data_IF_764896968006
#
_entry.id   IF_764896968006
#
_cell.length_a   1.000
_cell.length_b   1.000
_cell.length_c   1.000
_cell.angle_alpha   90.00
_cell.angle_beta   90.00
_cell.angle_gamma   90.00
#
_symmetry.space_group_name_H-M   'P 1'
#
loop_
_entity.id
_entity.type
_entity.pdbx_description
1 polymer ?
#
# COMPACT_ATOMS: atom_id res chain seq x y z
N UNK A 1 15.97 -25.10 51.50
CA UNK A 1 14.82 -25.22 50.57
C UNK A 1 14.28 -23.68 50.13
N UNK A 2 14.01 -24.06 48.79
CA UNK A 2 13.29 -22.74 48.27
C UNK A 2 11.53 -23.17 48.72
N UNK A 3 11.38 -21.95 48.99
CA UNK A 3 9.71 -22.21 49.26
C UNK A 3 8.64 -22.23 48.38
N UNK A 4 7.69 -23.42 47.96
CA UNK A 4 7.42 -23.41 47.09
C UNK A 4 5.89 -22.22 46.49
N UNK A 5 6.37 -21.62 45.42
CA UNK A 5 4.90 -20.96 45.29
C UNK A 5 3.66 -22.00 44.80
N UNK A 6 2.62 -21.28 45.49
CA UNK A 6 1.18 -21.64 45.37
C UNK A 6 0.80 -21.26 43.85
N UNK A 7 0.23 -22.59 43.33
CA UNK A 7 -0.36 -21.73 41.96
C UNK A 7 -1.86 -21.89 41.59
N UNK A 8 -2.42 -21.15 41.73
CA UNK A 8 -4.29 -21.43 42.26
C UNK A 8 -4.70 -21.05 41.23
N UNK A 9 -6.00 -21.67 40.51
CA UNK A 9 -6.78 -21.26 39.60
C UNK A 9 -8.01 -20.34 40.04
N UNK A 10 -8.12 -19.03 39.04
CA UNK A 10 -9.25 -18.29 39.17
C UNK A 10 -10.60 -18.92 39.47
N UNK A 11 -11.31 -18.42 40.49
CA UNK A 11 -12.50 -18.94 40.22
C UNK A 11 -13.50 -18.69 39.74
N UNK A 12 -13.48 -18.08 38.06
CA UNK A 12 -14.15 -17.60 37.21
C UNK A 12 -13.82 -17.51 35.88
N UNK A 13 -14.25 -18.02 34.76
CA UNK A 13 -13.29 -17.83 33.23
C UNK A 13 -14.06 -15.93 33.26
N UNK A 14 -13.14 -15.94 32.25
CA UNK A 14 -13.12 -14.05 32.00
C UNK A 14 -14.44 -14.28 30.82
N UNK A 15 -14.84 -12.69 30.56
CA UNK A 15 -15.82 -12.65 29.48
C UNK A 15 -15.32 -12.63 28.19
N UNK A 16 -15.70 -13.17 27.42
CA UNK A 16 -14.73 -12.60 26.15
C UNK A 16 -15.90 -11.68 24.95
N UNK A 17 -14.64 -10.68 24.37
CA UNK A 17 -15.86 -10.02 23.27
C UNK A 17 -15.07 -10.89 22.22
N UNK A 18 -16.21 -10.43 21.18
CA UNK A 18 -15.46 -11.42 19.90
C UNK A 18 -15.14 -10.80 19.31
N UNK A 19 -14.22 -9.80 19.02
CA UNK A 19 -12.85 -9.77 18.97
C UNK A 19 -12.50 -7.89 19.82
N UNK A 20 -10.71 -8.26 19.79
CA UNK A 20 -10.17 -7.18 20.54
C UNK A 20 -10.38 -5.81 19.74
N UNK A 21 -10.73 -5.59 18.23
CA UNK A 21 -11.08 -4.28 17.27
C UNK A 21 -11.27 -5.03 16.70
N UNK A 22 -12.95 -3.93 16.11
CA UNK A 22 -13.42 -4.87 15.09
C UNK A 22 -13.32 -4.46 13.75
N UNK A 23 -12.46 -4.19 12.58
CA UNK A 23 -11.77 -3.90 11.85
C UNK A 23 -10.03 -4.90 11.84
N UNK A 24 -10.21 -5.26 11.21
CA UNK A 24 -8.53 -6.24 11.08
C UNK A 24 -8.09 -6.50 9.69
N UNK A 25 -7.18 -5.56 9.57
CA UNK A 25 -6.45 -5.32 8.17
C UNK A 25 -5.22 -6.04 8.13
N UNK A 26 -4.67 -6.92 7.26
CA UNK A 26 -3.30 -7.85 7.08
C UNK A 26 -2.77 -7.10 6.28
N UNK A 27 -1.31 -6.79 6.21
CA UNK A 27 -0.29 -6.47 5.36
C UNK A 27 0.64 -7.29 5.14
N UNK A 28 0.87 -8.09 3.77
CA UNK A 28 1.85 -8.69 3.39
C UNK A 28 3.25 -7.40 2.81
N UNK A 29 4.27 -7.37 3.31
CA UNK A 29 5.18 -6.68 3.21
C UNK A 29 6.24 -6.74 3.00
N UNK A 30 7.19 -6.44 2.18
CA UNK A 30 8.14 -6.88 1.52
C UNK A 30 9.13 -7.12 2.86
N UNK A 31 10.05 -8.02 3.39
CA UNK A 31 11.10 -8.25 4.37
C UNK A 31 11.91 -7.11 4.61
N UNK A 32 12.36 -6.29 3.24
CA UNK A 32 13.21 -5.00 3.33
C UNK A 32 11.92 -3.94 3.89
N UNK A 33 10.51 -3.80 3.98
CA UNK A 33 9.91 -2.68 4.34
C UNK A 33 10.65 -2.13 5.18
N UNK A 34 10.54 -0.72 5.16
CA UNK A 34 10.73 0.40 6.15
C UNK A 34 9.83 1.51 6.06
N UNK A 35 8.65 1.60 5.21
CA UNK A 35 7.54 2.80 4.86
C UNK A 35 6.27 2.03 5.24
N UNK A 36 5.86 0.66 4.61
CA UNK A 36 4.38 0.90 4.46
C UNK A 36 3.96 0.23 5.94
N UNK A 37 4.76 -0.27 7.04
CA UNK A 37 4.69 -0.17 8.22
C UNK A 37 3.89 0.43 8.64
N UNK A 38 4.91 1.82 8.82
CA UNK A 38 4.97 3.01 9.41
C UNK A 38 3.57 3.99 8.96
N UNK A 39 3.45 3.72 7.68
CA UNK A 39 2.71 4.63 6.82
C UNK A 39 1.15 3.84 7.39
N UNK A 40 0.99 2.96 7.74
CA UNK A 40 -0.56 2.11 8.17
C UNK A 40 -0.53 2.22 9.20
N UNK A 41 0.55 2.40 10.33
CA UNK A 41 -0.07 2.86 11.52
C UNK A 41 -0.32 4.09 11.74
N UNK A 42 0.47 5.47 10.71
CA UNK A 42 0.25 6.39 10.74
C UNK A 42 -1.26 6.91 10.51
N UNK A 43 -1.48 6.39 9.36
CA UNK A 43 -2.96 6.62 8.81
C UNK A 43 -4.26 5.47 8.76
N UNK A 44 -4.00 4.74 9.32
CA UNK A 44 -5.08 3.50 9.75
C UNK A 44 -5.50 3.06 10.77
N UNK A 45 -4.42 2.34 11.18
CA UNK A 45 -4.40 2.09 12.40
C UNK A 45 -5.43 2.99 13.84
N UNK A 46 -6.01 2.67 14.47
CA UNK A 46 -7.01 3.31 15.56
C UNK A 46 -7.53 2.03 16.34
N UNK A 47 -8.34 2.69 17.43
CA UNK A 47 -8.98 1.97 18.65
C UNK A 47 -9.65 0.42 17.44
N UNK A 48 -10.25 1.27 16.26
CA UNK A 48 -11.52 0.63 15.78
C UNK A 48 -10.86 -0.61 14.52
N UNK A 49 -9.52 -0.30 13.93
CA UNK A 49 -8.94 -0.44 13.03
C UNK A 49 -7.84 -1.13 13.31
N UNK A 50 -7.47 -2.68 13.61
CA UNK A 50 -6.20 -3.42 13.89
C UNK A 50 -5.48 -3.67 12.39
N UNK A 51 -4.31 -3.37 12.76
CA UNK A 51 -3.07 -3.46 11.50
C UNK A 51 -1.80 -4.58 11.60
N UNK A 52 -2.26 -5.73 10.70
CA UNK A 52 -1.34 -7.07 11.30
C UNK A 52 -0.23 -7.26 10.19
N UNK A 53 0.75 -7.55 10.50
CA UNK A 53 2.03 -7.66 9.66
C UNK A 53 2.44 -8.90 9.26
N UNK A 54 2.92 -9.54 7.62
CA UNK A 54 3.88 -10.29 7.50
C UNK A 54 4.55 -10.04 6.84
N UNK A 55 5.59 -11.12 6.81
CA UNK A 55 6.56 -10.14 5.76
C UNK A 55 6.94 -11.32 5.13
N UNK A 56 6.99 -11.27 3.33
CA UNK A 56 7.63 -11.68 2.46
C UNK A 56 8.96 -11.75 1.84
N UNK A 57 9.80 -12.65 1.89
CA UNK A 57 11.39 -12.82 1.32
C UNK A 57 11.36 -12.35 -0.13
N UNK A 58 11.99 -11.03 -0.11
CA UNK A 58 12.32 -10.67 -1.20
C UNK A 58 13.90 -10.19 -1.56
N UNK A 59 14.50 -9.91 -2.99
CA UNK A 59 15.85 -10.12 -2.95
C UNK A 59 16.25 -8.83 -3.63
N UNK A 60 16.94 -8.06 -3.55
CA UNK A 60 17.44 -7.16 -4.36
C UNK A 60 18.41 -7.71 -5.12
N UNK A 61 18.26 -7.37 -6.76
CA UNK A 61 17.70 -5.40 -6.93
C UNK A 61 16.74 -5.54 -7.49
N UNK A 62 15.52 -4.54 -8.01
CA UNK A 62 14.34 -4.37 -8.24
C UNK A 62 14.64 -4.65 -9.77
N UNK A 63 14.43 -5.81 -10.02
CA UNK A 63 14.36 -6.33 -11.54
C UNK A 63 12.89 -7.45 -11.84
N UNK A 64 12.33 -7.44 -12.85
CA UNK A 64 10.93 -8.02 -12.88
C UNK A 64 11.05 -9.80 -12.51
N UNK A 65 12.06 -9.98 -12.71
CA UNK A 65 12.14 -11.42 -12.67
C UNK A 65 12.40 -11.54 -11.19
N UNK A 66 12.97 -10.61 -10.35
CA UNK A 66 13.57 -10.80 -8.92
C UNK A 66 11.94 -10.81 -8.26
N UNK A 67 11.37 -9.87 -9.07
CA UNK A 67 9.40 -9.28 -8.11
C UNK A 67 8.66 -10.84 -8.77
N UNK A 68 8.80 -11.53 -9.47
CA UNK A 68 8.17 -12.72 -9.85
C UNK A 68 8.25 -13.98 -8.80
N UNK A 69 9.20 -14.19 -8.60
CA UNK A 69 9.51 -14.64 -7.74
C UNK A 69 8.87 -15.37 -6.50
N UNK A 70 8.76 -14.11 -6.17
CA UNK A 70 7.37 -13.81 -4.75
C UNK A 70 6.58 -14.58 -4.95
N UNK A 71 6.51 -14.47 -6.00
CA UNK A 71 4.64 -14.82 -5.97
C UNK A 71 4.56 -16.21 -5.18
N UNK A 72 5.01 -17.48 -5.67
CA UNK A 72 5.09 -18.52 -4.96
C UNK A 72 4.69 -18.61 -3.10
N UNK A 73 5.09 -17.75 -2.57
CA UNK A 73 5.12 -17.07 -1.28
C UNK A 73 3.95 -16.23 -0.75
N UNK A 74 3.00 -15.74 -1.68
CA UNK A 74 1.58 -14.88 -1.45
C UNK A 74 1.21 -15.76 -0.58
N UNK A 75 0.74 -16.60 -0.89
CA UNK A 75 -0.33 -17.41 0.03
C UNK A 75 0.26 -17.75 0.79
N UNK A 76 1.32 -18.12 1.56
CA UNK A 76 1.95 -18.63 2.90
C UNK A 76 1.97 -17.62 3.51
N UNK A 77 2.83 -16.56 2.87
CA UNK A 77 2.59 -15.21 3.94
C UNK A 77 1.57 -14.65 4.47
N UNK A 78 0.40 -14.47 3.06
CA UNK A 78 -0.63 -14.39 4.01
C UNK A 78 -1.57 -15.01 4.93
N UNK A 79 -1.10 -16.11 5.04
CA UNK A 79 -1.86 -17.19 6.20
C UNK A 79 -1.19 -17.09 7.17
N UNK A 80 -0.15 -16.44 7.00
CA UNK A 80 0.93 -16.04 8.57
C UNK A 80 0.14 -15.14 9.44
N UNK A 81 -0.83 -14.10 8.74
CA UNK A 81 -1.69 -13.30 9.49
C UNK A 81 -2.75 -13.72 9.95
N UNK A 82 -2.86 -13.89 11.42
CA UNK A 82 -3.94 -13.89 12.39
C UNK A 82 -4.29 -15.49 12.02
N UNK A 83 -3.50 -16.81 12.22
CA UNK A 83 -4.08 -18.06 11.63
C UNK A 83 -5.38 -18.40 12.34
N UNK A 84 -6.28 -18.85 11.59
CA UNK A 84 -7.81 -19.38 11.84
C UNK A 84 -8.70 -17.73 11.87
N UNK A 85 -8.07 -16.82 11.84
CA UNK A 85 -9.21 -15.44 11.61
C UNK A 85 -9.10 -15.11 10.49
N UNK A 86 -10.51 -14.55 10.28
CA UNK A 86 -11.21 -13.80 9.13
C UNK A 86 -10.53 -12.22 8.91
N UNK A 87 -10.14 -11.79 8.03
CA UNK A 87 -9.95 -10.13 8.34
C UNK A 87 -10.40 -9.57 7.12
N UNK A 88 -10.70 -8.33 7.41
CA UNK A 88 -11.69 -7.82 6.51
C UNK A 88 -11.09 -6.85 5.56
N UNK A 89 -9.82 -6.64 4.97
CA UNK A 89 -8.50 -6.55 3.95
C UNK A 89 -7.42 -6.94 4.33
N UNK A 90 -6.99 -7.31 3.20
CA UNK A 90 -5.27 -7.82 2.96
C UNK A 90 -4.87 -6.83 1.58
N UNK A 91 -3.83 -6.19 2.65
CA UNK A 91 -2.98 -5.59 1.12
C UNK A 91 -1.16 -6.16 1.21
N UNK A 92 -1.09 -5.90 -0.28
CA UNK A 92 0.29 -6.56 -0.28
C UNK A 92 0.86 -5.46 -0.73
N UNK A 93 2.04 -5.44 -0.24
CA UNK A 93 2.88 -4.31 -0.66
C UNK A 93 4.23 -4.11 -1.49
N UNK A 94 3.53 -3.84 -2.51
CA UNK A 94 4.60 -3.21 -3.79
C UNK A 94 4.43 -3.70 -4.79
N UNK A 95 4.28 -2.49 -5.63
CA UNK A 95 3.80 -1.61 -6.29
C UNK A 95 4.41 -2.62 -7.98
N UNK A 96 5.47 -2.55 -7.94
CA UNK A 96 6.42 -3.07 -9.24
C UNK A 96 5.79 -4.50 -9.31
N UNK A 97 6.19 -5.29 -8.40
CA UNK A 97 5.27 -6.72 -8.54
C UNK A 97 4.00 -6.73 -8.62
N UNK A 98 2.98 -5.83 -8.29
CA UNK A 98 1.69 -5.64 -8.37
C UNK A 98 1.60 -5.76 -10.47
N UNK A 99 2.58 -4.83 -10.85
CA UNK A 99 2.27 -4.57 -12.18
C UNK A 99 2.84 -6.03 -12.73
N UNK A 100 4.10 -7.08 -12.36
CA UNK A 100 4.69 -7.88 -12.80
C UNK A 100 3.92 -9.27 -12.90
N UNK A 101 3.31 -9.90 -11.40
CA UNK A 101 2.79 -10.91 -11.16
C UNK A 101 1.22 -10.53 -11.28
N UNK A 102 0.92 -8.92 -11.88
CA UNK A 102 -0.65 -9.01 -12.38
C UNK A 102 -1.69 -8.89 -10.74
N UNK A 103 -2.47 -7.75 -11.09
CA UNK A 103 -3.50 -8.01 -9.33
C UNK A 103 -4.13 -9.17 -9.25
N UNK A 104 -4.89 -9.73 -10.28
CA UNK A 104 -5.37 -10.97 -10.42
C UNK A 104 -5.19 -12.05 -9.69
N UNK A 105 -3.91 -12.10 -10.33
CA UNK A 105 -2.86 -13.33 -9.44
C UNK A 105 -2.67 -13.47 -7.76
N UNK A 106 -2.34 -12.32 -7.65
CA UNK A 106 -2.19 -11.62 -6.46
C UNK A 106 -3.50 -11.74 -5.03
N UNK A 107 -4.57 -11.53 -6.00
CA UNK A 107 -6.04 -11.39 -5.37
C UNK A 107 -6.11 -12.97 -5.17
N UNK A 108 -5.95 -13.68 -6.30
CA UNK A 108 -6.44 -15.16 -6.09
C UNK A 108 -4.73 -15.84 -4.66
N UNK A 109 -3.89 -15.34 -4.85
CA UNK A 109 -3.14 -16.23 -4.08
C UNK A 109 -3.37 -15.95 -2.40
N UNK A 110 -3.86 -14.49 -2.50
CA UNK A 110 -4.32 -14.24 -0.90
C UNK A 110 -5.40 -14.59 -0.57
N UNK A 111 -6.19 -14.78 -1.39
CA UNK A 111 -7.99 -15.56 -0.99
C UNK A 111 -7.94 -16.88 -0.89
N UNK A 112 -6.69 -17.24 -1.26
CA UNK A 112 -6.26 -19.18 -1.14
C UNK A 112 -5.91 -19.15 0.04
N UNK A 113 -5.39 -18.08 0.85
CA UNK A 113 -5.02 -18.50 2.20
C UNK A 113 -6.44 -17.16 3.53
N UNK A 114 -7.20 -16.38 2.90
CA UNK A 114 -7.81 -15.36 3.44
C UNK A 114 -9.32 -15.20 2.49
N UNK A 115 -9.57 -16.10 2.41
CA UNK A 115 -11.11 -16.26 1.18
C UNK A 115 -11.92 -14.78 1.59
N UNK A 116 -12.39 -14.85 3.01
CA UNK A 116 -13.28 -13.24 3.17
C UNK A 116 -12.80 -12.17 3.13
N UNK A 117 -11.69 -12.23 3.08
CA UNK A 117 -10.54 -10.50 2.69
C UNK A 117 -10.96 -10.13 1.16
N UNK A 118 -11.29 -8.61 1.42
CA UNK A 118 -10.91 -7.47 0.33
C UNK A 118 -9.68 -7.69 0.09
N UNK A 119 -9.30 -7.93 -0.77
CA UNK A 119 -7.60 -7.43 -1.38
C UNK A 119 -7.32 -6.56 -2.15
N UNK A 120 -6.75 -5.85 -1.90
CA UNK A 120 -6.31 -4.41 -2.03
C UNK A 120 -4.53 -4.41 -2.94
N UNK A 121 -4.33 -4.35 -3.64
CA UNK A 121 -3.12 -3.85 -4.64
C UNK A 121 -2.60 -2.02 -5.06
N UNK A 122 -1.52 -2.00 -5.19
CA UNK A 122 -0.93 -0.36 -4.68
C UNK A 122 -1.71 0.18 -6.32
N UNK A 123 -1.28 -1.25 -7.57
CA UNK A 123 -1.67 -0.67 -8.67
C UNK A 123 -3.21 -0.04 -8.77
N UNK A 124 -4.20 -1.41 -8.54
CA UNK A 124 -5.69 -1.41 -8.72
C UNK A 124 -6.12 -0.23 -7.35
N UNK A 125 -5.29 -0.30 -6.23
CA UNK A 125 -6.21 1.42 -5.96
C UNK A 125 -5.25 2.34 -5.95
N UNK A 126 -4.15 2.69 -7.05
CA UNK A 126 -3.70 3.88 -7.77
C UNK A 126 -5.18 3.91 -8.72
N UNK A 127 -4.99 2.99 -9.44
CA UNK A 127 -6.18 2.94 -10.77
C UNK A 127 -7.26 3.33 -10.25
N UNK A 128 -7.93 3.04 -9.02
CA UNK A 128 -9.25 3.59 -8.08
C UNK A 128 -9.21 5.17 -8.21
N UNK A 129 -8.13 5.27 -7.32
CA UNK A 129 -8.06 6.83 -6.74
C UNK A 129 -8.09 7.65 -7.63
N UNK A 130 -7.43 7.64 -8.48
CA UNK A 130 -7.25 8.92 -10.08
C UNK A 130 -8.92 8.78 -10.28
N UNK A 131 -8.92 7.41 -10.58
CA UNK A 131 -10.47 7.28 -11.44
C UNK A 131 -11.77 8.24 -10.57
N UNK A 132 -11.24 8.48 -9.37
CA UNK A 132 -12.19 9.06 -7.97
C UNK A 132 -11.86 10.71 -7.92
N UNK A 133 -10.55 10.69 -8.13
CA UNK A 133 -10.07 12.28 -8.44
C UNK A 133 -10.50 12.95 -9.84
N UNK A 134 -11.13 12.04 -11.30
CA UNK A 134 -11.47 12.61 -12.34
C UNK A 134 -10.67 12.48 -13.15
N UNK A 135 -8.99 12.15 -12.84
CA UNK A 135 -7.81 12.29 -13.78
C UNK A 135 -7.94 11.25 -15.33
N UNK A 136 -7.56 11.97 -16.05
CA UNK A 136 -7.41 11.18 -17.48
C UNK A 136 -5.89 11.20 -18.07
N UNK A 137 -5.59 12.54 -18.19
CA UNK A 137 -3.85 12.40 -18.23
C UNK A 137 -3.00 12.57 -16.91
N UNK A 138 -2.19 11.91 -16.64
CA UNK A 138 -1.26 11.93 -15.75
C UNK A 138 0.44 11.96 -15.53
N UNK A 139 0.72 12.20 -15.14
CA UNK A 139 2.05 12.37 -14.83
C UNK A 139 2.72 11.34 -13.62
N UNK A 140 3.68 10.23 -13.84
CA UNK A 140 4.16 9.40 -13.24
C UNK A 140 5.48 9.49 -12.49
N UNK A 141 6.02 9.19 -11.32
CA UNK A 141 6.87 9.73 -10.95
C UNK A 141 7.79 8.15 -10.32
N UNK A 142 8.31 7.49 -10.47
CA UNK A 142 8.96 6.46 -10.20
C UNK A 142 10.18 6.16 -9.49
N UNK A 143 10.56 6.11 -8.70
CA UNK A 143 12.02 5.80 -8.34
C UNK A 143 12.81 4.99 -9.13
N UNK A 144 12.39 3.88 -9.56
CA UNK A 144 13.00 2.68 -10.31
C UNK A 144 13.83 2.96 -11.36
N UNK A 145 14.60 2.54 -11.99
CA UNK A 145 15.33 2.03 -13.32
C UNK A 145 14.22 2.30 -14.54
N UNK A 146 14.65 2.68 -15.65
CA UNK A 146 13.57 2.86 -16.75
C UNK A 146 13.23 1.29 -17.17
N UNK A 147 13.75 0.17 -17.15
CA UNK A 147 13.96 -1.24 -17.44
C UNK A 147 12.63 -1.57 -16.11
N UNK A 148 12.58 -1.59 -14.96
CA UNK A 148 11.77 -1.93 -13.90
C UNK A 148 10.26 -0.88 -13.68
N UNK A 149 10.57 0.48 -14.64
CA UNK A 149 8.82 1.67 -14.83
C UNK A 149 8.57 1.12 -15.75
N UNK A 150 8.87 0.73 -17.36
CA UNK A 150 8.25 0.08 -18.43
C UNK A 150 6.90 -0.88 -18.09
N UNK A 151 7.01 -1.74 -17.50
CA UNK A 151 5.78 -2.22 -17.45
C UNK A 151 4.59 -1.38 -16.95
N UNK A 152 4.84 -0.07 -15.67
CA UNK A 152 3.88 0.06 -15.14
C UNK A 152 3.72 1.05 -16.34
N UNK A 153 4.36 1.72 -16.74
CA UNK A 153 4.01 2.23 -18.05
C UNK A 153 2.46 2.14 -18.96
N UNK A 154 3.26 1.08 -19.61
CA UNK A 154 2.31 -0.17 -20.03
C UNK A 154 0.67 -0.30 -19.62
N UNK A 155 1.20 -0.76 -17.87
CA UNK A 155 -0.17 -0.52 -17.30
C UNK A 155 -1.08 0.51 -16.92
N UNK A 156 -0.52 1.58 -17.23
CA UNK A 156 -1.62 2.57 -16.61
C UNK A 156 -2.06 2.83 -18.08
N UNK A 157 -1.10 3.04 -19.36
CA UNK A 157 -1.53 3.63 -20.51
C UNK A 157 -2.85 2.57 -20.88
N UNK A 158 -2.50 0.82 -20.67
CA UNK A 158 -3.59 -0.14 -20.71
C UNK A 158 -4.75 0.11 -20.87
N UNK A 159 -4.94 0.54 -19.29
CA UNK A 159 -6.48 0.82 -18.71
C UNK A 159 -6.48 1.88 -19.01
N UNK A 160 -5.90 3.43 -20.10
CA UNK A 160 -6.84 4.32 -20.74
C UNK A 160 -6.24 5.61 -20.52
N UNK A 161 -5.46 5.26 -19.30
CA UNK A 161 -5.16 7.06 -18.67
C UNK A 161 -3.23 7.04 -19.77
N UNK A 162 -4.13 8.82 -20.01
CA UNK A 162 -2.63 9.33 -21.30
C UNK A 162 -1.80 9.97 -20.28
N UNK A 163 -0.05 9.29 -20.61
CA UNK A 163 1.07 9.65 -19.82
C UNK A 163 1.48 10.75 -20.63
N UNK A 164 1.52 11.87 -19.37
CA UNK A 164 1.80 13.14 -19.70
C UNK A 164 3.96 13.20 -19.99
N UNK A 165 3.64 12.83 -18.64
CA UNK A 165 5.53 12.53 -18.16
C UNK A 165 5.57 11.07 -17.27
N UNK A 166 6.59 10.19 -17.72
CA UNK A 166 6.93 9.66 -16.99
C UNK A 166 8.86 9.63 -15.97
N UNK A 167 8.30 10.01 -15.31
CA UNK A 167 10.50 10.06 -14.66
C UNK A 167 10.34 9.09 -13.75
N UNK A 168 12.06 8.55 -13.70
CA UNK A 168 12.80 7.69 -13.53
C UNK A 168 13.49 8.07 -12.41
N UNK A 169 13.87 8.09 -11.48
CA UNK A 169 14.81 8.04 -10.41
C UNK A 169 16.10 7.22 -10.77
N UNK A 170 16.08 5.81 -11.22
CA UNK A 170 17.32 5.16 -11.57
C UNK A 170 17.82 4.21 -10.47
N UNK A 171 16.99 3.99 -9.04
CA UNK A 171 17.52 3.10 -7.91
C UNK A 171 16.79 2.09 -8.68
N UNK A 172 17.99 0.77 -7.56
CA UNK A 172 17.20 -0.36 -7.77
C UNK A 172 17.33 -1.36 -6.52
N UNK A 173 18.08 -0.68 -5.18
CA UNK A 173 17.21 -1.09 -4.14
C UNK A 173 16.07 -0.36 -3.33
N UNK A 174 15.48 -1.25 -3.11
CA UNK A 174 14.42 -0.42 -2.27
C UNK A 174 14.41 -0.07 -0.45
N UNK A 175 15.89 -0.40 0.02
CA UNK A 175 16.49 0.43 0.78
C UNK A 175 16.84 1.74 0.82
N UNK A 176 17.37 1.70 -0.44
CA UNK A 176 17.73 3.15 -0.99
C UNK A 176 16.62 3.84 -1.32
N UNK A 177 15.36 3.50 -1.84
CA UNK A 177 14.30 4.55 -2.54
C UNK A 177 13.61 4.69 -1.25
N UNK A 178 13.89 4.03 -0.05
CA UNK A 178 13.09 4.17 1.66
C UNK A 178 13.72 5.44 2.23
N UNK A 179 15.01 5.64 1.65
CA UNK A 179 15.81 6.35 2.18
C UNK A 179 16.09 8.01 1.70
N UNK A 180 14.98 7.98 0.46
CA UNK A 180 14.98 9.13 -0.55
C UNK A 180 14.53 10.25 0.86
N UNK A 181 14.96 11.39 1.63
CA UNK A 181 14.80 12.22 2.00
C UNK A 181 13.34 13.07 1.53
N UNK A 182 12.10 13.06 2.17
CA UNK A 182 10.73 13.83 2.08
C UNK A 182 11.29 14.57 0.87
N UNK A 183 11.62 16.07 1.45
CA UNK A 183 12.00 16.92 0.79
C UNK A 183 12.59 16.71 -0.58
N UNK A 184 13.32 15.66 -1.02
CA UNK A 184 13.45 15.31 -2.19
C UNK A 184 12.74 14.49 -3.08
N UNK A 185 11.65 13.81 -2.33
CA UNK A 185 10.41 13.52 -3.22
C UNK A 185 9.46 14.68 -3.48
N UNK A 186 9.41 15.84 -2.47
CA UNK A 186 8.85 17.08 -2.96
C UNK A 186 8.95 17.59 -4.51
N UNK A 187 10.47 17.66 -4.40
CA UNK A 187 11.08 18.42 -4.77
C UNK A 187 11.03 17.82 -6.97
N UNK A 188 11.17 16.28 -6.66
CA UNK A 188 11.05 15.79 -7.81
C UNK A 188 9.71 15.26 -8.31
N UNK A 189 8.91 14.89 -7.34
CA UNK A 189 7.29 15.31 -7.61
C UNK A 189 6.85 16.54 -8.25
N UNK A 190 7.55 18.16 -8.39
CA UNK A 190 7.34 19.29 -8.87
C UNK A 190 7.90 18.97 -10.25
N UNK A 191 9.16 18.54 -10.26
CA UNK A 191 9.58 18.46 -11.66
C UNK A 191 8.75 17.44 -12.60
N UNK A 192 8.44 16.20 -11.83
CA UNK A 192 7.71 15.34 -12.78
C UNK A 192 6.40 15.34 -12.99
N UNK A 193 5.61 16.57 -12.56
CA UNK A 193 4.65 17.21 -13.05
C UNK A 193 4.33 17.74 -13.93
N UNK A 194 3.55 17.49 -15.44
CA UNK A 194 3.57 18.02 -16.36
C UNK A 194 2.38 19.05 -16.26
N UNK A 195 2.58 20.04 -16.65
CA UNK A 195 1.16 21.23 -16.84
C UNK A 195 0.02 20.89 -16.76
N UNK A 196 -0.05 20.15 -18.12
CA UNK A 196 -1.46 19.44 -18.53
C UNK A 196 -2.46 18.50 -17.69
N UNK A 197 -1.36 17.56 -16.81
CA UNK A 197 -1.80 16.62 -16.39
C UNK A 197 -2.72 17.03 -15.18
N UNK A 198 -3.56 16.23 -14.81
CA UNK A 198 -4.86 16.14 -14.30
C UNK A 198 -4.59 15.48 -12.63
N UNK A 199 -3.52 14.92 -12.58
CA UNK A 199 -2.93 14.41 -11.10
C UNK A 199 -1.46 13.93 -11.60
N UNK A 200 -0.87 13.71 -10.58
CA UNK A 200 0.32 13.32 -10.06
C UNK A 200 0.36 11.72 -9.52
N UNK A 201 1.21 10.30 -10.05
CA UNK A 201 1.08 9.18 -9.21
C UNK A 201 2.10 9.27 -9.14
N UNK A 202 2.62 9.54 -7.45
CA UNK A 202 3.85 8.74 -7.12
C UNK A 202 4.00 7.13 -6.46
N UNK A 203 5.33 6.38 -7.57
CA UNK A 203 4.82 5.13 -7.58
C UNK A 203 6.06 4.45 -6.15
N UNK A 204 5.90 3.40 -5.74
CA UNK A 204 6.60 2.38 -4.43
C UNK A 204 5.78 2.81 -3.47
N UNK A 205 5.92 1.44 -2.60
CA UNK A 205 5.16 1.65 -1.39
C UNK A 205 7.02 1.83 -0.15
N UNK A 206 7.91 1.67 -1.01
CA UNK A 206 9.28 1.90 0.12
C UNK A 206 9.32 3.56 -0.12
N UNK A 207 9.27 4.05 -0.97
CA UNK A 207 8.82 5.77 -1.01
C UNK A 207 7.93 6.28 0.24
N UNK A 208 8.75 7.29 0.60
CA UNK A 208 7.79 7.98 1.73
C UNK A 208 7.34 9.03 1.00
N UNK A 209 6.68 8.98 0.21
CA UNK A 209 5.74 9.75 -0.19
C UNK A 209 4.46 10.73 0.10
N UNK A 210 3.64 8.71 0.76
CA UNK A 210 2.26 9.78 1.62
C UNK A 210 2.73 10.36 2.92
N UNK A 211 4.17 11.07 3.17
CA UNK A 211 4.03 11.79 4.24
C UNK A 211 4.22 13.36 3.38
N UNK A 212 4.12 13.42 2.36
CA UNK A 212 4.60 14.66 1.63
C UNK A 212 3.10 14.84 0.35
N UNK A 213 2.66 13.96 0.03
CA UNK A 213 1.27 14.04 -0.93
C UNK A 213 0.53 15.53 -0.99
N UNK A 214 0.17 15.72 0.61
CA UNK A 214 -0.70 16.86 0.90
C UNK A 214 0.09 18.26 0.69
N UNK A 215 1.16 18.04 0.82
CA UNK A 215 2.08 19.34 0.68
C UNK A 215 2.43 19.45 -0.56
N UNK A 216 2.81 18.33 -1.50
CA UNK A 216 3.17 18.51 -2.76
C UNK A 216 2.24 19.10 -3.64
N UNK A 217 0.20 18.61 -3.06
CA UNK A 217 -1.33 19.01 -3.92
C UNK A 217 -0.65 21.11 -3.37
N UNK A 218 -0.95 21.03 -1.60
CA UNK A 218 -0.72 22.50 -1.84
C UNK A 218 0.30 23.18 -2.61
N UNK A 219 1.94 22.82 -2.57
CA UNK A 219 2.41 23.57 -3.74
C UNK A 219 2.26 23.64 -5.41
N UNK A 220 1.64 22.55 -5.76
CA UNK A 220 1.49 22.37 -7.25
C UNK A 220 -0.09 22.58 -7.43
N UNK A 221 -1.33 22.75 -6.93
CA UNK A 221 -2.48 22.67 -6.89
C UNK A 221 -2.93 21.58 -7.95
N UNK A 222 -2.53 19.81 -7.80
CA UNK A 222 -2.94 19.47 -8.96
C UNK A 222 -2.92 18.01 -7.41
N UNK A 223 -3.97 17.52 -7.55
CA UNK A 223 -4.19 16.04 -6.89
C UNK A 223 -2.68 15.31 -7.03
N UNK A 224 -2.60 14.52 -5.54
CA UNK A 224 -1.22 13.39 -5.58
C UNK A 224 -1.99 12.62 -5.19
N UNK A 225 -1.81 11.16 -6.12
CA UNK A 225 -1.53 9.81 -5.32
C UNK A 225 -0.34 9.18 -5.45
N UNK A 226 -0.42 8.15 -4.32
CA UNK A 226 0.91 7.73 -3.63
C UNK A 226 0.35 6.32 -3.86
N UNK A 227 1.63 5.43 -3.56
CA UNK A 227 1.15 3.93 -3.69
C UNK A 227 0.41 3.54 -1.95
N UNK A 228 1.08 3.95 -1.41
CA UNK A 228 0.89 3.71 0.49
C UNK A 228 -0.58 4.69 0.45
N UNK A 229 -0.47 5.56 -0.09
CA UNK A 229 -1.76 6.95 -0.13
C UNK A 229 -2.86 5.96 -0.36
N UNK A 230 -2.72 5.64 -1.79
CA UNK A 230 -3.66 4.93 -2.77
C UNK A 230 -4.40 3.78 -1.67
N UNK A 231 -3.25 2.90 -1.58
CA UNK A 231 -3.70 1.58 -0.45
C UNK A 231 -4.21 2.15 0.97
N UNK A 232 -3.69 2.91 1.70
CA UNK A 232 -4.64 2.85 3.19
C UNK A 232 -6.20 4.12 3.06
N UNK A 233 -6.08 4.49 1.84
CA UNK A 233 -7.69 5.06 1.60
C UNK A 233 -8.51 3.99 0.98
N UNK A 234 -8.06 3.27 0.57
CA UNK A 234 -8.39 1.82 -0.26
C UNK A 234 -8.73 0.89 1.12
N UNK A 235 -8.06 0.46 1.75
CA UNK A 235 -8.33 0.09 2.98
C UNK A 235 -9.08 0.69 4.13
N UNK A 236 -9.56 1.70 4.45
CA UNK A 236 -10.31 2.59 5.38
C UNK A 236 -11.37 2.56 4.82
N UNK A 237 -11.95 2.76 3.44
CA UNK A 237 -13.07 2.86 3.44
C UNK A 237 -13.72 1.16 3.42
N UNK A 238 -12.98 0.57 3.06
CA UNK A 238 -13.68 -0.86 2.77
C UNK A 238 -13.65 -1.38 4.43
N UNK A 239 -13.11 -0.76 5.32
CA UNK A 239 -13.63 -0.69 7.00
C UNK A 239 -14.19 0.06 7.57
N UNK A 240 -15.27 0.63 6.36
CA UNK A 240 -16.55 2.09 6.75
C UNK A 240 -15.74 2.87 7.45
N UNK A 241 -14.56 3.43 7.40
CA UNK A 241 -13.59 4.76 7.30
C UNK A 241 -13.99 5.15 6.58
N UNK A 242 -15.12 6.64 6.43
CA UNK A 242 -15.74 7.60 5.64
C UNK A 242 -14.84 8.82 5.77
N UNK A 243 -14.12 8.87 7.16
CA UNK A 243 -13.82 10.36 7.14
C UNK A 243 -12.56 10.68 6.67
N UNK A 244 -13.18 12.10 6.20
CA UNK A 244 -12.32 12.79 5.30
C UNK A 244 -11.08 13.56 6.14
N UNK A 245 -9.93 13.08 5.28
CA UNK A 245 -8.62 13.34 6.02
C UNK A 245 -7.72 14.60 4.85
N UNK A 246 -8.44 15.99 4.81
CA UNK A 246 -7.67 16.81 3.35
C UNK A 246 -6.72 16.97 3.67
N UNK A 247 -5.67 16.79 5.13
CA UNK A 247 -4.38 16.82 5.23
C UNK A 247 -3.29 15.89 5.04
N UNK A 248 -4.09 14.40 4.50
CA UNK A 248 -3.48 13.59 4.12
C UNK A 248 -3.37 13.85 2.15
N UNK A 249 -3.96 14.88 1.61
CA UNK A 249 -4.10 14.98 -0.02
C UNK A 249 -5.70 14.55 -0.20
N UNK A 250 -6.39 15.25 -1.65
CA UNK A 250 -7.57 15.11 -1.85
C UNK A 250 -7.95 13.77 -2.29
N UNK A 251 -7.13 12.60 -2.05
CA UNK A 251 -8.07 11.58 -2.80
C UNK A 251 -8.70 10.69 -0.92
N UNK A 252 -7.72 11.42 -0.39
CA UNK A 252 -8.33 10.54 1.26
C UNK A 252 -9.64 11.47 1.37
N UNK A 253 -10.12 12.06 0.99
CA UNK A 253 -11.67 12.97 0.93
C UNK A 253 -12.71 11.78 0.44
N UNK A 254 -11.92 11.03 -0.93
CA UNK A 254 -13.31 10.38 -2.16
C UNK A 254 -13.71 9.35 -1.46
N UNK A 255 -15.25 8.98 -1.93
CA UNK A 255 -15.49 7.53 -1.24
C UNK A 255 -14.92 6.84 -2.17
N UNK A 256 -14.68 5.59 -2.00
CA UNK A 256 -14.45 4.08 -2.57
C UNK A 256 -15.74 3.90 -2.98
N UNK A 257 -15.41 3.80 -4.59
CA UNK A 257 -16.45 2.84 -5.24
C UNK A 257 -16.12 1.49 -5.80
N UNK A 258 -17.01 0.00 -4.77
CA UNK A 258 -16.67 -1.05 -5.72
C UNK A 258 -17.40 -1.50 -6.90
N UNK A 259 -16.59 -1.44 -7.69
CA UNK A 259 -17.34 -1.41 -9.57
C UNK A 259 -17.74 -2.85 -9.59
#
# INVERSE_FOLDING_TARGET
>A
MPAMIDIIAAGRQPRLDDRPLEKRIGLVILATDHTTEADFQRMVASDRIGVYVSRIHYANPVTPENLLKMQPSLTESAGLILPDEALDAVMYSCTSASVVIGDRNIEAAIRAAKPGASVVTPTAAAVKGLKALGARRISVLTPYTIETSRPMADYFADIGFTIDRFTCLGLSDDREMARIAPDEVAAFARQALAPQSDALFISCTAVRAAQVAGRIEAETGKPVVTSNLATAWACLRLCGDDRPRLELGQLMTKPYREG
#
